data_IF_063104257624
#
_entry.id   IF_063104257624
#
_cell.length_a   1.000
_cell.length_b   1.000
_cell.length_c   1.000
_cell.angle_alpha   90.00
_cell.angle_beta   90.00
_cell.angle_gamma   90.00
#
_symmetry.space_group_name_H-M   'P 1'
#
loop_
_entity.id
_entity.type
_entity.pdbx_description
1 polymer ?
#
# COMPACT_ATOMS: atom_id res chain seq x y z
N UNK A 1 -3.42 9.17 -6.58
CA UNK A 1 -2.42 9.00 -4.81
C UNK A 1 -2.38 9.75 -4.29
N UNK A 2 -2.45 10.02 -3.19
CA UNK A 2 -2.80 11.13 -2.35
C UNK A 2 -1.41 10.89 -1.37
N UNK A 3 -0.52 11.75 -1.51
CA UNK A 3 0.40 12.74 -0.55
C UNK A 3 -0.13 12.98 0.72
N UNK A 4 0.33 12.41 2.25
CA UNK A 4 -0.29 13.22 3.01
C UNK A 4 1.22 13.43 4.51
N UNK A 5 1.19 14.76 4.85
CA UNK A 5 2.78 15.01 5.99
C UNK A 5 2.38 15.91 6.90
N UNK A 6 2.96 15.20 7.77
CA UNK A 6 2.33 15.24 9.70
C UNK A 6 3.05 14.46 10.72
N UNK A 7 2.72 15.04 11.84
CA UNK A 7 3.23 13.99 12.58
C UNK A 7 1.87 13.02 12.64
N UNK A 8 3.27 12.07 12.64
CA UNK A 8 1.86 10.67 12.95
C UNK A 8 1.28 10.35 14.34
N UNK A 9 0.04 9.95 14.09
CA UNK A 9 -0.83 9.70 15.27
C UNK A 9 -2.05 8.14 14.95
N UNK A 10 -1.54 6.97 15.56
CA UNK A 10 -2.17 6.01 15.42
C UNK A 10 -3.74 6.23 16.78
N UNK A 11 -4.76 6.20 15.71
CA UNK A 11 -5.89 6.48 16.40
C UNK A 11 -6.73 5.19 16.60
N UNK A 12 -6.26 3.64 16.94
CA UNK A 12 -7.05 2.91 16.91
C UNK A 12 -6.40 1.72 17.16
N UNK A 13 -7.33 0.27 16.82
CA UNK A 13 -6.54 -0.56 17.11
C UNK A 13 -6.17 -1.22 15.90
N UNK A 14 -4.96 -1.94 15.72
CA UNK A 14 -4.29 -2.19 14.07
C UNK A 14 -4.86 -3.80 14.32
N UNK A 15 -5.70 -4.22 13.12
CA UNK A 15 -6.06 -5.84 12.91
C UNK A 15 -4.91 -6.19 11.92
N UNK A 16 -4.27 -7.22 12.33
CA UNK A 16 -3.26 -8.03 11.28
C UNK A 16 -4.31 -9.06 10.58
N UNK A 17 -4.07 -8.92 9.33
CA UNK A 17 -4.78 -9.88 8.24
C UNK A 17 -3.76 -10.32 7.30
N UNK A 18 -3.29 -12.03 7.22
CA UNK A 18 -1.75 -11.77 6.33
C UNK A 18 -0.79 -11.20 6.61
N UNK A 19 -0.41 -10.76 5.62
CA UNK A 19 0.87 -9.41 5.61
C UNK A 19 0.64 -8.00 5.48
N UNK A 20 -0.75 -8.07 5.80
CA UNK A 20 -1.33 -6.37 5.75
C UNK A 20 -1.72 -6.00 7.55
N UNK A 21 -1.12 -5.04 7.57
CA UNK A 21 -2.06 -4.61 9.81
C UNK A 21 -3.31 -3.49 9.22
N UNK A 22 -4.82 -3.62 9.27
CA UNK A 22 -5.58 -2.74 8.74
C UNK A 22 -5.84 -1.99 10.48
N UNK A 23 -5.90 -0.73 9.78
CA UNK A 23 -6.08 0.37 10.58
C UNK A 23 -7.39 0.96 11.02
N UNK A 24 -8.13 1.17 12.27
CA UNK A 24 -9.37 1.82 11.75
C UNK A 24 -9.12 2.53 11.46
N UNK A 25 -8.57 3.85 12.07
CA UNK A 25 -8.08 5.58 11.97
C UNK A 25 -6.76 5.72 12.26
N UNK A 26 -6.14 6.39 11.10
CA UNK A 26 -4.23 6.91 11.46
C UNK A 26 -4.98 8.31 10.94
N UNK A 27 -4.30 8.97 12.20
CA UNK A 27 -4.32 10.88 11.69
C UNK A 27 -2.74 10.93 11.57
N UNK A 28 -2.35 11.48 10.42
CA UNK A 28 -1.53 12.15 9.98
C UNK A 28 -1.63 14.06 9.97
N UNK A 29 -0.80 14.68 10.76
CA UNK A 29 -1.14 16.15 10.62
C UNK A 29 -2.59 16.35 11.16
N UNK A 30 -3.24 17.31 10.62
CA UNK A 30 -4.34 17.77 10.33
C UNK A 30 -5.37 16.47 9.57
N UNK A 31 -4.97 15.56 9.09
CA UNK A 31 -5.49 14.61 8.05
C UNK A 31 -5.83 13.16 9.08
N UNK A 32 -6.96 13.12 9.12
CA UNK A 32 -8.08 11.66 9.60
C UNK A 32 -8.01 10.87 8.24
N UNK A 33 -7.52 9.68 8.23
CA UNK A 33 -7.64 8.42 7.10
C UNK A 33 -8.29 7.50 8.08
N UNK A 34 -9.77 6.97 7.29
CA UNK A 34 -10.00 6.01 8.18
C UNK A 34 -10.05 4.64 6.94
N UNK A 35 -10.01 3.42 7.71
CA UNK A 35 -9.71 2.36 7.00
C UNK A 35 -8.81 1.86 5.95
N UNK A 36 -7.40 1.95 6.81
CA UNK A 36 -6.12 2.10 6.26
C UNK A 36 -5.54 0.70 6.37
N UNK A 37 -4.74 0.27 5.04
CA UNK A 37 -3.89 -0.86 4.75
C UNK A 37 -2.92 -0.59 5.14
N UNK A 38 -1.96 -1.34 5.62
CA UNK A 38 -0.60 -0.98 5.75
C UNK A 38 0.19 -2.66 5.27
N UNK A 39 1.25 -2.44 4.44
CA UNK A 39 2.02 -3.58 4.67
C UNK A 39 2.49 -4.01 6.38
N UNK A 40 3.18 -5.18 6.62
CA UNK A 40 3.24 -5.34 7.95
C UNK A 40 4.55 -5.26 8.17
N UNK A 41 5.88 -5.16 6.59
CA UNK A 41 7.11 -4.69 7.05
C UNK A 41 7.03 -3.07 7.36
N UNK A 42 6.03 -2.39 6.43
CA UNK A 42 6.03 -1.05 6.61
C UNK A 42 5.33 -0.38 8.32
N UNK A 43 4.37 -1.49 8.61
CA UNK A 43 3.66 -1.62 10.03
C UNK A 43 4.77 -0.82 10.69
N UNK A 44 6.28 -1.27 11.41
CA UNK A 44 6.75 -0.95 12.24
C UNK A 44 7.52 0.12 12.39
N UNK A 45 7.60 0.83 11.06
CA UNK A 45 7.45 2.60 11.00
C UNK A 45 6.67 3.00 11.18
N UNK A 46 5.48 2.93 11.46
CA UNK A 46 3.99 3.57 11.84
C UNK A 46 4.57 3.43 13.29
N UNK A 47 4.34 2.30 13.95
CA UNK A 47 4.93 2.12 15.40
C UNK A 47 5.80 2.88 16.17
N UNK A 48 7.29 3.61 15.15
CA UNK A 48 8.23 4.58 15.57
C UNK A 48 7.34 5.76 15.52
N UNK A 49 7.18 6.26 16.69
CA UNK A 49 6.36 7.64 17.05
C UNK A 49 7.70 8.36 16.92
N UNK A 50 8.07 8.82 15.52
CA UNK A 50 8.86 10.19 15.70
C UNK A 50 8.35 11.03 15.86
N UNK A 51 9.03 11.93 16.43
CA UNK A 51 8.76 13.17 17.31
C UNK A 51 8.30 13.99 15.91
N UNK A 52 8.77 13.98 14.59
CA UNK A 52 9.07 14.83 13.76
C UNK A 52 7.97 14.46 12.26
N UNK A 53 7.14 15.21 11.06
CA UNK A 53 7.00 14.65 10.13
C UNK A 53 7.48 13.85 9.48
N UNK A 54 6.14 12.71 8.69
CA UNK A 54 6.08 11.43 8.55
C UNK A 54 5.57 11.81 7.02
N UNK A 55 6.06 11.81 5.98
CA UNK A 55 5.03 11.33 4.58
C UNK A 55 4.76 10.11 4.63
N UNK A 56 3.20 10.21 4.00
CA UNK A 56 2.56 9.10 4.27
C UNK A 56 2.04 9.05 2.23
N UNK A 57 1.91 8.31 1.26
CA UNK A 57 1.96 7.84 0.10
C UNK A 57 0.54 6.81 0.01
N UNK A 58 -0.34 7.42 0.28
CA UNK A 58 -1.93 6.32 0.23
C UNK A 58 -2.26 6.38 -1.23
N UNK A 59 -2.97 5.27 -1.82
CA UNK A 59 -3.41 5.04 -2.77
C UNK A 59 -5.09 4.34 -2.15
N UNK A 60 -5.51 4.85 -2.92
CA UNK A 60 -7.35 4.48 -2.97
C UNK A 60 -7.53 3.06 -3.25
N UNK A 61 -7.44 2.02 -3.11
CA UNK A 61 -7.98 0.51 -3.57
C UNK A 61 -9.68 0.93 -3.77
N UNK A 62 -10.57 0.45 -4.57
CA UNK A 62 -11.74 0.54 -5.02
C UNK A 62 -12.25 -0.58 -3.79
N UNK A 63 -11.81 -1.72 -4.09
CA UNK A 63 -12.26 -2.74 -2.94
C UNK A 63 -11.63 -2.98 -1.59
N UNK A 64 -10.81 -2.60 -1.28
CA UNK A 64 -9.99 -2.61 0.06
C UNK A 64 -9.73 -0.88 0.92
N UNK A 65 -10.12 -0.10 0.43
CA UNK A 65 -10.02 1.11 1.03
C UNK A 65 -8.70 1.67 0.63
N UNK A 66 -7.91 2.25 1.87
CA UNK A 66 -6.96 2.98 1.59
C UNK A 66 -5.61 2.29 1.97
N UNK A 67 -4.54 1.99 1.16
CA UNK A 67 -3.41 1.81 1.63
C UNK A 67 -2.46 2.19 1.14
N UNK A 68 -1.16 2.62 2.32
CA UNK A 68 -0.33 3.07 2.41
C UNK A 68 0.78 2.36 1.88
N UNK A 69 1.30 2.68 0.41
CA UNK A 69 2.10 2.23 -0.61
C UNK A 69 4.19 2.07 -0.08
N UNK A 70 4.14 3.51 0.54
CA UNK A 70 5.70 3.83 0.73
C UNK A 70 5.12 4.97 2.00
N UNK A 71 6.29 5.33 2.90
CA UNK A 71 6.17 6.12 3.55
C UNK A 71 8.04 7.14 3.60
N UNK A 72 8.02 8.28 3.67
CA UNK A 72 8.89 8.76 4.23
C UNK A 72 9.46 9.45 5.27
N UNK A 73 10.11 8.87 6.02
CA UNK A 73 10.67 9.19 7.54
C UNK A 73 11.24 10.84 7.65
N UNK A 74 11.32 10.69 8.75
CA UNK A 74 12.09 12.37 8.83
C UNK A 74 13.06 12.48 8.27
N UNK A 75 13.86 11.61 8.41
CA UNK A 75 15.59 11.75 7.69
C UNK A 75 15.32 11.58 6.28
N UNK A 76 14.49 11.27 5.92
CA UNK A 76 14.39 11.31 4.20
C UNK A 76 14.09 10.30 3.30
N UNK A 77 14.59 9.62 4.33
CA UNK A 77 14.80 8.07 3.83
C UNK A 77 13.18 7.59 3.14
N UNK A 78 12.69 6.86 2.23
CA UNK A 78 11.72 6.88 1.20
C UNK A 78 11.47 5.10 1.27
N UNK A 79 11.04 4.75 1.85
CA UNK A 79 10.53 3.18 2.31
C UNK A 79 9.26 2.78 1.60
N UNK A 80 9.26 1.36 0.46
CA UNK A 80 7.94 1.11 -0.31
C UNK A 80 8.02 -0.20 -0.04
N UNK A 81 7.20 -0.21 -0.01
CA UNK A 81 6.48 -2.36 -0.12
C UNK A 81 6.76 -2.56 -1.45
N UNK A 82 7.32 -3.57 -2.12
CA UNK A 82 7.68 -4.39 -3.67
C UNK A 82 6.75 -5.79 -3.66
N UNK A 83 5.85 -5.00 -4.67
CA UNK A 83 5.50 -6.62 -4.96
C UNK A 83 6.01 -7.24 -6.38
N UNK A 84 6.15 -8.45 -6.00
CA UNK A 84 7.19 -9.29 -7.40
C UNK A 84 6.39 -9.11 -8.93
N UNK A 85 7.30 -8.34 -9.64
CA UNK A 85 6.21 -8.24 -11.03
C UNK A 85 5.63 -9.64 -11.66
N UNK A 86 6.29 -10.98 -11.32
CA UNK A 86 5.75 -12.21 -11.59
C UNK A 86 4.74 -12.85 -10.92
N UNK A 87 4.37 -12.11 -9.80
CA UNK A 87 2.95 -12.36 -9.31
C UNK A 87 1.92 -11.61 -10.63
N UNK A 88 2.31 -10.83 -10.39
CA UNK A 88 1.70 -9.63 -10.98
C UNK A 88 1.15 -10.40 -12.48
N UNK A 89 2.38 -10.69 -13.05
CA UNK A 89 1.85 -11.32 -14.59
C UNK A 89 0.91 -12.40 -14.41
N UNK A 90 1.53 -13.75 -13.35
CA UNK A 90 0.56 -14.45 -13.67
C UNK A 90 -0.73 -14.11 -13.43
N UNK A 91 -0.72 -13.44 -12.26
CA UNK A 91 -2.32 -13.33 -12.23
C UNK A 91 -3.06 -12.49 -13.25
N UNK A 92 -2.55 -11.95 -13.94
CA UNK A 92 -3.09 -11.08 -14.97
C UNK A 92 -3.25 -12.36 -16.23
N UNK A 93 -2.26 -13.06 -16.29
CA UNK A 93 -2.77 -13.64 -17.34
C UNK A 93 -3.71 -14.95 -17.44
N UNK A 94 -3.36 -15.47 -15.97
CA UNK A 94 -4.37 -16.16 -14.86
C UNK A 94 -6.20 -15.74 -15.33
N UNK A 95 -6.19 -14.28 -14.69
CA UNK A 95 -7.01 -13.34 -15.43
C UNK A 95 -7.77 -13.68 -17.05
N UNK A 96 -6.66 -13.52 -17.52
CA UNK A 96 -7.13 -13.19 -19.36
C UNK A 96 -7.36 -15.05 -19.54
N UNK A 97 -6.95 -15.81 -19.15
CA UNK A 97 -7.11 -17.34 -19.06
C UNK A 97 -8.30 -17.64 -18.84
N UNK A 98 -8.68 -17.32 -17.78
CA UNK A 98 -9.98 -17.58 -17.02
C UNK A 98 -11.38 -16.70 -18.00
N UNK A 99 -11.53 -15.62 -18.86
CA UNK A 99 -12.34 -15.43 -19.23
C UNK A 99 -12.87 -16.51 -20.12
N UNK A 100 -12.69 -17.08 -21.10
CA UNK A 100 -13.79 -18.50 -22.04
C UNK A 100 -14.46 -19.35 -20.75
N UNK A 101 -14.31 -19.02 -19.65
CA UNK A 101 -14.95 -19.84 -18.65
C UNK A 101 -15.48 -19.22 -18.05
N UNK A 102 -16.76 -18.90 -18.50
CA UNK A 102 -17.92 -18.07 -18.07
C UNK A 102 -18.06 -16.39 -17.45
N UNK A 103 -16.91 -16.17 -18.45
CA UNK A 103 -16.31 -14.46 -17.89
C UNK A 103 -16.04 -14.34 -16.56
N UNK A 104 -15.47 -15.53 -15.73
CA UNK A 104 -14.94 -15.71 -14.40
C UNK A 104 -14.00 -14.73 -14.57
N UNK A 105 -12.51 -14.70 -15.51
CA UNK A 105 -11.89 -13.97 -15.63
C UNK A 105 -11.92 -12.69 -15.22
N UNK A 106 -13.70 -12.00 -16.00
CA UNK A 106 -13.47 -10.26 -15.56
C UNK A 106 -14.21 -10.30 -14.01
N UNK A 107 -13.90 -11.46 -13.21
CA UNK A 107 -14.13 -10.56 -12.13
C UNK A 107 -12.71 -10.64 -11.08
N UNK A 108 -11.73 -10.89 -11.18
CA UNK A 108 -10.48 -11.28 -10.86
C UNK A 108 -9.67 -10.00 -11.98
N UNK A 109 -9.92 -9.37 -12.88
CA UNK A 109 -9.78 -8.40 -13.77
C UNK A 109 -9.42 -7.00 -12.68
N UNK A 110 -10.48 -6.71 -12.16
CA UNK A 110 -10.16 -5.43 -11.33
C UNK A 110 -9.25 -5.57 -9.92
N UNK A 111 -9.05 -6.33 -9.47
CA UNK A 111 -8.20 -6.77 -8.57
C UNK A 111 -6.43 -6.95 -9.13
N UNK A 112 -6.68 -7.56 -10.52
CA UNK A 112 -5.35 -7.69 -11.03
C UNK A 112 -5.14 -6.20 -11.64
N UNK A 113 -5.88 -5.32 -12.01
CA UNK A 113 -5.21 -3.95 -11.95
C UNK A 113 -4.46 -3.61 -10.99
N UNK A 114 -5.38 -3.65 -9.93
CA UNK A 114 -4.87 -2.16 -8.60
C UNK A 114 -3.35 -3.01 -8.41
N UNK A 115 -2.91 -4.88 -8.72
CA UNK A 115 -1.99 -4.99 -8.18
C UNK A 115 -0.81 -4.81 -9.51
N UNK A 116 -1.50 -4.71 -10.75
CA UNK A 116 -0.88 -3.62 -11.50
C UNK A 116 -0.48 -2.22 -11.39
N UNK A 117 -1.40 -1.46 -10.97
CA UNK A 117 -0.84 -0.02 -10.02
C UNK A 117 -0.28 0.04 -9.67
N UNK A 118 -0.22 -0.70 -8.25
CA UNK A 118 0.63 -1.46 -7.54
C UNK A 118 2.26 -1.48 -7.66
N UNK A 119 2.61 -2.27 -8.67
CA UNK A 119 3.75 -2.32 -9.11
C UNK A 119 4.44 -0.99 -10.04
N UNK A 120 3.45 -0.35 -10.84
CA UNK A 120 4.13 0.96 -11.46
C UNK A 120 4.33 2.06 -10.27
N UNK A 121 3.33 1.91 -9.41
CA UNK A 121 4.08 3.14 -7.89
C UNK A 121 5.23 2.54 -7.76
N UNK A 122 5.40 1.24 -7.59
CA UNK A 122 6.40 0.56 -6.62
C UNK A 122 7.51 1.31 -7.86
N UNK A 123 7.75 1.11 -8.79
CA UNK A 123 8.82 2.14 -9.70
C UNK A 123 8.93 3.63 -9.78
N UNK A 124 7.73 4.21 -9.14
CA UNK A 124 8.16 5.50 -8.93
C UNK A 124 9.11 5.50 -8.05
N UNK A 125 8.58 4.75 -6.64
CA UNK A 125 9.46 4.80 -5.48
C UNK A 125 11.15 4.97 -5.39
N UNK A 126 11.16 3.50 -6.55
CA UNK A 126 12.52 2.94 -7.08
C UNK A 126 13.16 4.03 -7.76
N UNK A 127 12.99 4.88 -8.47
CA UNK A 127 13.31 5.64 -9.35
C UNK A 127 13.65 7.33 -8.51
N UNK A 128 12.96 7.52 -7.32
CA UNK A 128 13.10 8.61 -6.12
C UNK A 128 14.60 8.30 -5.23
N UNK A 129 14.84 6.93 -5.44
CA UNK A 129 15.85 6.17 -4.33
C UNK A 129 15.65 5.64 -2.97
N UNK A 130 14.10 5.19 -3.28
CA UNK A 130 13.25 4.15 -2.21
C UNK A 130 13.89 2.90 -2.04
N UNK A 131 13.76 2.71 -0.60
CA UNK A 131 14.31 1.33 -0.19
C UNK A 131 13.29 0.21 -0.15
N UNK A 132 13.54 -0.48 -1.00
CA UNK A 132 12.05 -1.62 -1.10
C UNK A 132 12.09 -2.69 0.26
N UNK A 133 11.07 -3.06 0.95
CA UNK A 133 11.01 -3.64 1.73
C UNK A 133 9.92 -5.22 1.34
N UNK A 134 10.61 -6.04 1.77
CA UNK A 134 9.28 -7.18 1.35
C UNK A 134 7.84 -7.37 1.77
N UNK A 135 6.79 -7.41 0.54
CA UNK A 135 5.62 -7.71 1.44
C UNK A 135 5.81 -9.16 1.95
#
# INVERSE_FOLDING_TARGET
MRIVTGRLSLLGNGIISGNFTKYSVVKIGGAVLSNVWIAQSLDSFLNVRSTNDTTLYVSKNWLAGRHIRALRTPAGDLYYTKLPFFLVAIGLVSAIGCIPIFGLGLLFLPSMLANTQYYFESLKFKAQGGIPIPL
#
